data_IF_400936345903
#
_entry.id   IF_400936345903
#
_cell.length_a   1.000
_cell.length_b   1.000
_cell.length_c   1.000
_cell.angle_alpha   90.00
_cell.angle_beta   90.00
_cell.angle_gamma   90.00
#
_symmetry.space_group_name_H-M   'P 1'
#
loop_
_entity.id
_entity.type
_entity.pdbx_description
1 polymer ?
#
# COMPACT_ATOMS: atom_id res chain seq x y z
N UNK A 1 -36.17 11.79 -16.91
CA UNK A 1 -34.92 10.83 -16.91
C UNK A 1 -33.84 10.80 -16.60
N UNK A 2 -33.53 11.02 -15.35
CA UNK A 2 -32.27 11.40 -14.33
C UNK A 2 -31.12 9.88 -14.75
N UNK A 3 -30.11 10.32 -15.57
CA UNK A 3 -28.53 9.58 -15.77
C UNK A 3 -28.43 9.52 -14.67
N UNK A 4 -28.07 8.68 -13.51
CA UNK A 4 -27.14 9.35 -12.44
C UNK A 4 -25.86 8.18 -12.75
N UNK A 5 -24.86 8.99 -13.45
CA UNK A 5 -23.42 8.31 -12.82
C UNK A 5 -22.86 7.74 -12.49
N UNK A 6 -22.25 6.48 -12.22
CA UNK A 6 -21.74 5.96 -11.33
C UNK A 6 -20.68 6.65 -10.66
N UNK A 7 -20.78 7.64 -9.19
CA UNK A 7 -19.57 8.05 -8.87
C UNK A 7 -18.58 7.06 -8.28
N UNK A 8 -17.85 6.98 -9.40
CA UNK A 8 -16.30 6.04 -8.79
C UNK A 8 -15.48 6.37 -7.30
N UNK A 9 -16.21 6.16 -6.78
CA UNK A 9 -15.63 6.64 -5.04
C UNK A 9 -13.79 6.51 -5.56
N UNK A 10 -13.06 7.03 -6.17
CA UNK A 10 -11.87 7.40 -6.43
C UNK A 10 -11.00 7.05 -4.89
N UNK A 11 -10.95 5.55 -4.19
CA UNK A 11 -10.15 5.55 -3.05
C UNK A 11 -10.14 6.18 -2.16
N UNK A 12 -10.97 7.00 -1.16
CA UNK A 12 -11.46 8.09 -0.44
C UNK A 12 -10.01 7.39 0.76
N UNK A 13 -9.10 8.31 0.86
CA UNK A 13 -7.89 8.79 1.44
C UNK A 13 -7.72 7.77 2.64
N UNK A 14 -7.00 6.66 1.88
CA UNK A 14 -6.25 5.61 2.40
C UNK A 14 -5.08 6.37 3.59
N UNK A 15 -5.24 6.28 4.95
CA UNK A 15 -4.16 6.59 6.12
C UNK A 15 -3.06 6.37 5.68
N UNK A 16 -2.26 6.64 5.30
CA UNK A 16 -0.75 6.51 4.78
C UNK A 16 0.51 6.56 5.72
N UNK A 17 0.81 5.86 6.45
CA UNK A 17 1.70 5.42 7.26
C UNK A 17 3.05 5.15 6.99
N UNK A 18 4.02 6.38 7.38
CA UNK A 18 5.60 6.14 7.26
C UNK A 18 6.17 5.38 8.29
N UNK A 19 7.28 4.82 8.49
CA UNK A 19 8.16 4.76 9.45
C UNK A 19 9.39 5.78 9.16
N UNK A 20 9.94 6.67 10.30
CA UNK A 20 11.12 7.47 10.81
C UNK A 20 12.06 6.24 11.33
N UNK A 21 13.31 6.14 11.35
CA UNK A 21 14.43 5.68 11.92
C UNK A 21 15.44 6.90 12.11
N UNK A 22 16.27 6.56 12.77
CA UNK A 22 17.57 7.36 13.36
C UNK A 22 17.19 8.88 14.01
N UNK A 23 16.04 9.15 14.54
CA UNK A 23 15.46 10.39 15.66
C UNK A 23 16.39 10.57 16.36
N UNK A 24 17.08 11.96 16.36
CA UNK A 24 17.46 12.28 17.46
C UNK A 24 17.25 11.85 18.38
N UNK A 25 18.19 11.53 19.42
CA UNK A 25 17.90 11.74 21.03
C UNK A 25 17.54 12.65 21.63
N UNK A 26 16.22 13.31 21.67
CA UNK A 26 15.80 14.37 22.23
C UNK A 26 14.51 13.70 22.73
N UNK A 27 14.44 14.86 23.87
CA UNK A 27 12.59 14.46 24.89
C UNK A 27 11.58 14.15 23.94
N UNK A 28 10.42 13.25 24.04
CA UNK A 28 9.79 12.88 23.34
C UNK A 28 8.70 14.06 22.75
N UNK A 29 8.41 15.19 24.25
CA UNK A 29 7.57 16.37 23.04
C UNK A 29 8.38 16.85 22.05
N UNK A 30 9.80 16.80 21.80
CA UNK A 30 10.84 17.96 20.83
C UNK A 30 10.64 17.30 19.71
N UNK A 31 10.53 15.04 19.79
CA UNK A 31 10.00 14.36 18.83
C UNK A 31 8.64 14.78 18.12
N UNK A 32 8.00 15.05 19.13
CA UNK A 32 6.96 14.88 18.69
C UNK A 32 6.00 16.34 17.89
N UNK A 33 6.54 17.47 18.35
CA UNK A 33 6.98 18.84 17.78
C UNK A 33 7.85 18.80 16.46
N UNK A 34 8.71 18.21 16.54
CA UNK A 34 9.41 18.22 15.02
C UNK A 34 9.16 17.54 14.38
N UNK A 35 8.19 15.76 14.19
CA UNK A 35 7.30 15.24 13.14
C UNK A 35 6.00 15.83 12.71
N UNK A 36 5.25 16.78 13.94
CA UNK A 36 4.80 17.33 13.42
C UNK A 36 4.55 18.78 12.61
N UNK A 37 5.89 19.22 12.78
CA UNK A 37 6.13 20.12 11.56
C UNK A 37 6.15 19.68 9.61
N UNK A 38 6.17 18.52 9.89
CA UNK A 38 5.99 17.38 8.66
C UNK A 38 4.73 17.60 8.11
N UNK A 39 3.62 17.62 8.59
CA UNK A 39 1.99 17.19 8.48
C UNK A 39 1.39 16.07 9.42
N UNK A 40 2.70 15.42 9.87
CA UNK A 40 1.69 14.59 10.95
C UNK A 40 0.67 14.74 11.57
N UNK A 41 -0.38 13.77 11.41
CA UNK A 41 -1.84 13.53 11.97
C UNK A 41 -2.06 13.00 12.81
N UNK A 42 -1.10 11.77 13.19
CA UNK A 42 -0.93 10.98 14.12
C UNK A 42 0.53 10.31 14.52
N UNK A 43 0.94 10.05 15.88
CA UNK A 43 2.76 10.03 16.03
C UNK A 43 2.78 9.21 17.02
N UNK A 44 3.22 8.01 16.34
CA UNK A 44 3.27 6.42 17.53
C UNK A 44 5.05 6.77 17.65
N UNK A 45 5.60 6.95 18.77
CA UNK A 45 7.15 6.83 19.09
C UNK A 45 7.27 5.46 19.69
N UNK A 46 8.27 4.58 19.03
CA UNK A 46 8.34 3.52 19.07
C UNK A 46 9.87 3.40 20.71
N UNK A 47 8.76 3.04 21.52
CA UNK A 47 10.00 2.27 22.64
C UNK A 47 10.52 0.82 22.56
N UNK A 48 11.04 0.50 21.52
CA UNK A 48 11.40 -0.69 21.63
C UNK A 48 12.57 -1.14 21.04
N UNK A 49 13.88 -2.34 22.01
CA UNK A 49 15.22 -2.68 22.10
C UNK A 49 15.35 -2.84 20.51
N UNK A 50 14.66 -3.37 19.79
CA UNK A 50 15.15 -3.53 18.15
C UNK A 50 14.76 -2.47 17.51
N UNK A 51 14.29 -1.08 17.65
CA UNK A 51 14.03 -0.21 16.54
C UNK A 51 13.87 0.78 18.12
N UNK A 52 15.64 1.64 18.16
CA UNK A 52 15.21 2.28 18.86
C UNK A 52 15.55 3.45 18.30
N UNK A 53 14.93 5.28 18.48
CA UNK A 53 15.01 6.16 17.88
C UNK A 53 14.05 6.12 16.73
N UNK A 54 12.74 5.54 17.30
CA UNK A 54 11.97 5.39 15.71
C UNK A 54 10.72 5.96 15.93
N UNK A 55 9.50 6.27 14.78
CA UNK A 55 8.48 6.69 15.03
C UNK A 55 7.84 6.62 14.09
N UNK A 56 6.31 5.64 14.13
CA UNK A 56 5.43 5.50 13.09
C UNK A 56 4.37 6.98 13.31
N UNK A 57 4.50 7.33 11.67
CA UNK A 57 3.58 8.61 11.63
C UNK A 57 2.48 8.47 10.33
N UNK A 58 1.13 8.87 10.75
CA UNK A 58 -0.23 8.48 9.91
C UNK A 58 -0.15 10.15 9.40
N UNK A 59 -0.86 9.79 7.39
CA UNK A 59 -1.23 11.14 7.57
C UNK A 59 -2.37 10.95 6.89
N UNK A 60 -3.33 11.48 6.54
CA UNK A 60 -4.22 11.48 5.74
C UNK A 60 -4.86 11.00 4.37
N UNK A 61 -3.48 11.04 3.54
CA UNK A 61 -3.44 10.63 2.07
C UNK A 61 -2.24 10.32 1.67
N UNK A 62 -2.23 9.87 0.61
CA UNK A 62 -0.66 8.81 -0.05
C UNK A 62 0.00 10.25 -0.26
N UNK A 63 -0.20 11.48 -0.97
CA UNK A 63 -0.19 12.70 -1.60
C UNK A 63 1.07 13.35 -0.68
N UNK A 64 -0.25 13.94 0.69
CA UNK A 64 0.48 14.22 1.79
C UNK A 64 1.47 13.37 2.60
N UNK A 65 1.84 12.35 2.61
CA UNK A 65 2.78 11.25 2.89
C UNK A 65 3.81 11.60 2.33
N UNK A 66 3.68 11.38 0.55
CA UNK A 66 4.88 11.14 -0.08
C UNK A 66 5.73 12.62 0.14
N UNK A 67 5.41 13.69 0.09
CA UNK A 67 5.69 14.97 0.12
C UNK A 67 6.60 15.85 1.73
N UNK A 68 5.86 14.66 2.83
CA UNK A 68 6.60 14.09 3.79
C UNK A 68 8.13 13.94 4.09
N UNK A 69 7.90 12.40 2.92
CA UNK A 69 9.17 11.68 3.07
C UNK A 69 10.14 12.38 2.24
N UNK A 70 9.64 12.95 0.96
CA UNK A 70 10.39 13.93 0.72
C UNK A 70 11.44 14.79 1.77
N UNK A 71 10.66 15.59 2.09
CA UNK A 71 11.28 16.31 2.80
C UNK A 71 11.90 16.07 4.28
N UNK A 72 11.84 15.09 4.70
CA UNK A 72 12.22 14.38 5.53
C UNK A 72 13.72 13.59 4.90
N UNK A 73 13.61 12.94 4.39
CA UNK A 73 14.17 12.22 3.45
C UNK A 73 15.86 12.91 3.46
N UNK A 74 15.64 14.47 3.11
CA UNK A 74 16.23 15.84 2.73
C UNK A 74 16.84 16.01 3.43
N UNK A 75 16.77 15.88 4.94
CA UNK A 75 17.41 16.51 5.90
C UNK A 75 18.77 15.99 6.28
N UNK A 76 19.35 17.24 6.70
CA UNK A 76 20.83 16.88 6.62
C UNK A 76 21.04 16.09 8.10
N UNK A 77 22.51 15.03 7.84
CA UNK A 77 22.68 14.15 9.05
C UNK A 77 22.82 15.14 10.85
N UNK A 78 21.69 14.32 11.24
CA UNK A 78 21.98 15.25 12.76
C UNK A 78 22.68 14.05 13.47
N UNK A 79 24.02 14.67 14.56
CA UNK A 79 24.88 14.06 15.09
C UNK A 79 25.51 12.66 14.32
N UNK A 80 25.66 12.74 12.97
CA UNK A 80 26.53 11.81 12.32
C UNK A 80 25.70 10.79 11.75
N UNK A 81 24.39 10.31 12.19
CA UNK A 81 22.99 9.79 11.60
C UNK A 81 22.23 10.72 10.92
N UNK A 82 22.29 9.59 9.53
CA UNK A 82 21.07 9.88 8.57
C UNK A 82 19.58 9.45 8.91
N UNK A 83 18.64 10.61 9.27
CA UNK A 83 17.36 10.17 9.37
C UNK A 83 16.73 9.52 8.27
N UNK A 84 16.49 7.96 8.41
CA UNK A 84 16.11 7.41 7.40
C UNK A 84 13.98 7.88 7.22
N UNK A 85 13.32 7.16 6.52
CA UNK A 85 12.06 7.08 6.54
C UNK A 85 11.59 6.64 5.42
N UNK A 86 10.62 5.48 5.70
CA UNK A 86 10.54 4.35 4.74
C UNK A 86 8.63 4.56 4.64
N UNK A 87 7.77 3.85 3.96
CA UNK A 87 6.28 3.10 4.37
C UNK A 87 6.61 2.39 4.78
N UNK A 88 5.71 2.47 5.84
CA UNK A 88 4.83 1.27 6.72
C UNK A 88 4.31 0.29 6.44
N UNK A 89 4.54 -0.90 6.40
CA UNK A 89 3.89 -2.32 5.56
C UNK A 89 2.90 -1.81 6.95
N UNK A 90 1.14 -2.14 6.28
CA UNK A 90 -0.01 -2.05 7.58
C UNK A 90 0.43 -2.96 8.45
N UNK A 91 0.14 -2.78 9.75
CA UNK A 91 0.25 -3.80 10.86
C UNK A 91 -0.18 -4.80 10.46
N UNK A 92 -0.23 -5.93 10.98
CA UNK A 92 -0.65 -7.69 11.24
C UNK A 92 -2.13 -7.03 11.54
N UNK A 93 -2.60 -6.48 12.65
CA UNK A 93 -4.10 -5.90 12.90
C UNK A 93 -4.68 -5.21 12.48
N UNK A 94 -4.21 -3.98 11.47
CA UNK A 94 -4.74 -3.58 10.53
C UNK A 94 -5.29 -4.58 8.99
N UNK A 95 -4.65 -5.30 8.95
CA UNK A 95 -4.62 -6.54 7.53
C UNK A 95 -5.85 -7.42 7.93
N UNK A 96 -5.52 -8.10 9.55
CA UNK A 96 -6.63 -8.94 9.92
C UNK A 96 -8.23 -8.06 9.66
N UNK A 97 -8.28 -6.78 10.41
CA UNK A 97 -8.99 -5.89 10.44
C UNK A 97 -10.13 -5.76 9.04
N UNK A 98 -8.87 -5.05 8.03
CA UNK A 98 -9.60 -5.16 7.15
C UNK A 98 -10.06 -6.47 6.25
N UNK A 99 -9.34 -7.70 6.64
CA UNK A 99 -10.52 -8.83 5.90
C UNK A 99 -11.27 -9.35 7.16
N UNK A 100 -11.47 -8.92 8.54
CA UNK A 100 -12.70 -9.09 9.29
C UNK A 100 -13.82 -7.99 8.85
N UNK A 101 -13.24 -6.56 8.38
CA UNK A 101 -14.57 -5.74 7.46
C UNK A 101 -14.83 -6.42 6.12
N UNK A 102 -14.27 -7.10 4.88
CA UNK A 102 -14.61 -7.20 3.98
C UNK A 102 -15.05 -8.68 4.19
N UNK A 103 -15.10 -9.56 5.53
CA UNK A 103 -16.06 -11.00 5.30
C UNK A 103 -17.69 -10.64 6.24
N UNK A 104 -17.70 -9.55 7.28
CA UNK A 104 -18.52 -8.66 7.59
C UNK A 104 -19.54 -7.97 6.71
N UNK A 105 -19.31 -7.55 5.67
CA UNK A 105 -19.74 -7.03 4.24
C UNK A 105 -20.21 -8.05 3.83
N UNK A 106 -19.76 -9.21 3.46
CA UNK A 106 -20.01 -10.75 2.44
C UNK A 106 -21.08 -11.15 3.02
N UNK A 107 -21.78 -11.03 4.42
CA UNK A 107 -22.44 -12.04 5.18
C UNK A 107 -24.18 -12.30 4.95
N UNK A 108 -24.39 -10.70 4.25
CA UNK A 108 -25.80 -10.89 4.19
C UNK A 108 -26.35 -11.24 2.71
N UNK A 109 -25.60 -11.76 1.80
CA UNK A 109 -26.30 -12.45 0.89
C UNK A 109 -25.70 -13.93 0.57
N UNK A 110 -26.52 -14.93 1.11
CA UNK A 110 -27.14 -16.26 0.39
C UNK A 110 -26.57 -17.14 -0.60
N UNK A 111 -26.46 -18.39 -0.66
CA UNK A 111 -25.20 -19.28 -0.86
C UNK A 111 -25.53 -18.75 -2.37
N UNK A 112 -23.96 -19.13 -2.65
CA UNK A 112 -23.89 -19.35 -4.70
C UNK A 112 -23.28 -18.19 -5.11
N UNK A 113 -21.65 -18.44 -4.48
CA UNK A 113 -20.54 -17.33 -5.51
C UNK A 113 -19.42 -18.16 -5.39
N UNK A 114 -19.27 -19.60 -6.32
CA UNK A 114 -17.43 -19.74 -6.00
C UNK A 114 -16.61 -19.12 -7.42
N UNK A 115 -17.58 -18.57 -8.25
CA UNK A 115 -17.62 -18.07 -9.87
C UNK A 115 -17.20 -16.62 -9.67
N UNK A 116 -18.00 -16.23 -9.48
CA UNK A 116 -18.06 -14.60 -9.48
C UNK A 116 -16.84 -13.46 -8.95
N UNK A 117 -16.16 -14.41 -7.32
CA UNK A 117 -14.69 -13.96 -6.98
C UNK A 117 -13.90 -14.44 -8.07
N UNK A 118 -13.83 -15.21 -8.29
CA UNK A 118 -12.82 -15.40 -9.50
C UNK A 118 -12.53 -14.70 -10.48
N UNK A 119 -13.46 -14.45 -11.09
CA UNK A 119 -13.86 -13.07 -12.08
C UNK A 119 -13.35 -11.89 -12.24
N UNK A 120 -13.43 -11.35 -10.37
CA UNK A 120 -13.24 -10.51 -9.71
C UNK A 120 -11.98 -10.65 -10.23
N UNK A 121 -10.98 -11.63 -9.41
CA UNK A 121 -9.63 -11.69 -9.28
C UNK A 121 -8.84 -11.31 -10.34
N UNK A 122 -9.68 -12.16 -11.74
CA UNK A 122 -8.60 -12.27 -13.13
C UNK A 122 -8.72 -10.30 -13.54
N UNK A 123 -10.24 -9.92 -13.55
CA UNK A 123 -10.09 -8.46 -13.63
C UNK A 123 -8.97 -7.48 -13.11
N UNK A 124 -8.97 -7.82 -11.57
CA UNK A 124 -7.87 -6.64 -10.82
C UNK A 124 -6.75 -7.27 -11.56
N UNK A 125 -6.48 -8.96 -11.67
CA UNK A 125 -5.02 -8.94 -12.01
C UNK A 125 -5.11 -8.47 -13.40
N UNK A 126 -5.92 -8.19 -14.60
CA UNK A 126 -5.97 -7.80 -16.23
C UNK A 126 -5.73 -6.15 -15.80
N UNK A 127 -6.12 -5.31 -15.23
CA UNK A 127 -6.46 -4.46 -14.77
C UNK A 127 -4.91 -3.74 -14.42
N UNK A 128 -4.53 -4.24 -13.75
CA UNK A 128 -3.17 -3.86 -12.84
C UNK A 128 -2.09 -4.24 -13.93
N UNK A 129 -2.22 -4.99 -14.43
CA UNK A 129 -0.46 -5.41 -15.91
C UNK A 129 -1.24 -4.16 -17.16
N UNK A 130 -2.77 -3.94 -16.94
CA UNK A 130 -2.81 -2.92 -18.52
C UNK A 130 -1.70 -1.78 -17.68
N UNK A 131 -2.52 -0.94 -16.77
CA UNK A 131 -2.29 0.13 -15.94
C UNK A 131 -0.67 0.25 -15.88
N UNK A 132 0.26 -0.76 -15.89
CA UNK A 132 1.81 -0.58 -15.66
C UNK A 132 2.75 -1.50 -16.63
N UNK A 133 2.96 -1.14 -17.79
CA UNK A 133 3.58 -1.72 -18.01
C UNK A 133 4.58 -2.33 -17.99
N UNK A 134 5.58 -1.39 -17.19
CA UNK A 134 6.72 -1.97 -16.75
C UNK A 134 6.65 -3.32 -15.86
N UNK A 135 5.62 -3.53 -15.25
CA UNK A 135 5.66 -4.93 -14.20
C UNK A 135 5.46 -6.22 -14.69
N UNK A 136 5.21 -5.79 -15.97
CA UNK A 136 4.72 -6.70 -17.06
C UNK A 136 5.55 -7.58 -17.55
N UNK A 137 6.72 -6.70 -18.06
CA UNK A 137 7.97 -6.39 -18.78
C UNK A 137 9.30 -6.73 -17.74
N UNK A 138 9.08 -6.18 -16.59
CA UNK A 138 9.70 -7.14 -15.06
C UNK A 138 9.49 -8.50 -15.15
N UNK A 139 8.01 -8.73 -15.64
CA UNK A 139 8.34 -10.38 -14.72
C UNK A 139 8.62 -11.32 -16.37
N UNK A 140 8.57 -10.57 -17.39
CA UNK A 140 9.38 -11.19 -18.64
C UNK A 140 10.90 -11.41 -18.44
N UNK A 141 11.57 -10.00 -18.21
CA UNK A 141 12.95 -10.29 -17.83
C UNK A 141 13.19 -11.04 -17.08
N UNK A 142 12.91 -11.76 -15.80
CA UNK A 142 13.07 -12.20 -14.97
C UNK A 142 12.74 -13.79 -15.29
N UNK A 143 11.58 -14.38 -16.13
CA UNK A 143 11.38 -15.81 -16.49
C UNK A 143 12.98 -15.90 -17.83
N UNK A 144 12.60 -15.14 -18.16
CA UNK A 144 14.10 -15.06 -19.51
C UNK A 144 15.41 -15.96 -18.52
N UNK A 145 15.36 -14.58 -17.68
CA UNK A 145 16.15 -15.15 -16.55
C UNK A 145 16.60 -16.45 -15.62
N UNK A 146 15.22 -17.38 -15.96
CA UNK A 146 15.06 -18.48 -14.88
C UNK A 146 14.86 -19.34 -16.08
N UNK A 147 15.17 -19.10 -17.33
CA UNK A 147 14.75 -20.17 -18.45
C UNK A 147 13.42 -20.47 -18.48
N UNK A 148 12.18 -19.33 -18.40
CA UNK A 148 11.12 -20.60 -18.42
C UNK A 148 10.63 -19.53 -19.54
N UNK A 149 8.91 -20.00 -19.97
CA UNK A 149 8.60 -19.44 -20.90
C UNK A 149 7.52 -18.14 -20.40
N UNK A 150 7.21 -17.25 -21.42
CA UNK A 150 6.52 -16.38 -20.99
C UNK A 150 5.28 -16.70 -20.77
N UNK A 151 4.59 -16.13 -19.49
CA UNK A 151 4.38 -16.73 -18.75
C UNK A 151 2.55 -16.42 -19.29
N UNK A 152 1.99 -15.72 -20.37
CA UNK A 152 0.88 -15.87 -20.92
C UNK A 152 1.34 -16.32 -22.54
N UNK A 153 0.44 -17.12 -23.04
CA UNK A 153 0.02 -17.04 -24.58
C UNK A 153 -0.26 -16.50 -25.17
N UNK A 154 -0.63 -16.35 -26.93
CA UNK A 154 -1.22 -16.48 -27.84
C UNK A 154 -2.76 -16.17 -27.27
N UNK A 155 -4.04 -15.30 -27.71
CA UNK A 155 -5.22 -15.50 -27.50
C UNK A 155 -5.65 -16.90 -28.63
N UNK A 156 -6.32 -17.73 -28.60
CA UNK A 156 -6.80 -18.41 -29.58
C UNK A 156 -8.04 -17.87 -29.67
N UNK A 157 -8.98 -18.22 -30.83
CA UNK A 157 -10.33 -17.71 -30.99
C UNK A 157 -11.15 -19.20 -30.32
N UNK A 158 -10.11 -21.14 -29.90
CA UNK A 158 -11.01 -21.50 -29.63
C UNK A 158 -11.32 -21.93 -27.68
N UNK A 159 -9.85 -20.33 -27.29
CA UNK A 159 -10.68 -21.14 -25.73
C UNK A 159 -11.43 -20.45 -24.77
N UNK A 160 -12.58 -20.60 -25.39
CA UNK A 160 -13.98 -20.48 -24.76
C UNK A 160 -14.02 -21.62 -23.70
N UNK A 161 -13.94 -21.89 -22.58
CA UNK A 161 -14.16 -22.72 -21.53
C UNK A 161 -15.47 -23.90 -21.68
N UNK A 162 -15.41 -25.18 -22.05
CA UNK A 162 -17.06 -25.97 -21.93
C UNK A 162 -17.25 -25.73 -20.77
N UNK A 163 -18.67 -25.02 -20.33
CA UNK A 163 -19.21 -25.00 -19.40
C UNK A 163 -19.91 -26.52 -18.66
#
# INVERSE_FOLDING_TARGET
>A
MTTTSPTVHFLSQETTTLIVKNLPNLPEQDIHEFLRHFGAQDIRILNSQHSPHSAFIDYPDRHTAATAFQKISSLEPVYGKKIRVEYALPSHATLVRDRSNREEASEERDGGKNEAGEIEILQNITSAIAAVPRLYTQVLHLMNKMNLPPPFGPVYENSVPEL
#
